data_IF_688106639592
#
_entry.id   IF_688106639592
#
_cell.length_a   1.000
_cell.length_b   1.000
_cell.length_c   1.000
_cell.angle_alpha   90.00
_cell.angle_beta   90.00
_cell.angle_gamma   90.00
#
_symmetry.space_group_name_H-M   'P 1'
#
loop_
_entity.id
_entity.type
_entity.pdbx_description
1 polymer ?
#
# COMPACT_ATOMS: atom_id res chain seq x y z
N UNK A 1 -16.75 -106.11 40.77
CA UNK A 1 -16.69 -107.20 41.55
C UNK A 1 -16.54 -106.49 42.95
N UNK A 2 -17.14 -106.66 44.00
CA UNK A 2 -17.23 -105.94 44.68
C UNK A 2 -16.12 -105.97 45.88
N UNK A 3 -15.56 -104.30 46.82
CA UNK A 3 -15.51 -105.04 48.24
C UNK A 3 -14.38 -104.01 48.75
N UNK A 4 -14.84 -103.21 49.60
CA UNK A 4 -14.03 -103.05 50.94
C UNK A 4 -12.64 -102.19 50.76
N UNK A 5 -12.51 -101.21 51.35
CA UNK A 5 -13.15 -100.54 52.35
C UNK A 5 -11.80 -99.45 53.31
N UNK A 6 -12.61 -99.22 54.25
CA UNK A 6 -11.92 -98.68 55.16
C UNK A 6 -11.11 -96.95 54.88
N UNK A 7 -11.65 -95.78 54.99
CA UNK A 7 -11.39 -94.91 56.29
C UNK A 7 -10.21 -94.81 56.83
N UNK A 8 -9.71 -93.62 56.11
CA UNK A 8 -8.63 -92.87 56.32
C UNK A 8 -9.41 -91.23 55.99
N UNK A 9 -11.01 -91.48 56.53
CA UNK A 9 -11.32 -90.41 55.26
C UNK A 9 -12.16 -88.69 56.82
N UNK A 10 -11.57 -89.02 57.62
CA UNK A 10 -11.81 -88.13 58.50
C UNK A 10 -11.06 -87.23 59.02
N UNK A 11 -10.00 -87.25 59.06
CA UNK A 11 -9.11 -85.87 58.97
C UNK A 11 -8.10 -85.05 58.07
N UNK A 12 -8.08 -85.39 57.06
CA UNK A 12 -7.30 -85.00 55.91
C UNK A 12 -8.66 -84.17 55.61
N UNK A 13 -9.46 -84.29 55.53
CA UNK A 13 -10.95 -83.57 54.97
C UNK A 13 -11.04 -82.37 55.81
N UNK A 14 -10.71 -82.08 56.84
CA UNK A 14 -10.70 -81.51 57.75
C UNK A 14 -10.06 -79.78 57.45
N UNK A 15 -8.94 -80.00 56.89
CA UNK A 15 -7.75 -79.19 56.89
C UNK A 15 -8.17 -78.20 55.17
N UNK A 16 -8.22 -79.27 54.21
CA UNK A 16 -8.73 -78.46 53.11
C UNK A 16 -9.88 -77.82 53.19
N UNK A 17 -10.91 -77.93 53.81
CA UNK A 17 -11.83 -77.01 53.92
C UNK A 17 -12.04 -75.89 54.48
N UNK A 18 -10.96 -75.74 55.22
CA UNK A 18 -11.09 -74.20 55.55
C UNK A 18 -9.64 -73.33 54.53
N UNK A 19 -9.26 -74.11 53.81
CA UNK A 19 -8.30 -73.26 52.72
C UNK A 19 -9.27 -72.86 51.53
N UNK A 20 -10.16 -73.21 51.41
CA UNK A 20 -11.13 -72.70 50.27
C UNK A 20 -12.22 -71.39 50.93
N UNK A 21 -12.67 -71.92 52.05
CA UNK A 21 -13.71 -70.71 52.46
C UNK A 21 -12.74 -69.12 52.37
N UNK A 22 -11.78 -69.33 52.62
CA UNK A 22 -10.36 -68.02 52.67
C UNK A 22 -9.96 -67.75 51.34
N UNK A 23 -9.90 -68.53 50.63
CA UNK A 23 -10.32 -68.12 49.16
C UNK A 23 -11.35 -68.20 48.28
N UNK A 24 -12.63 -68.35 48.69
CA UNK A 24 -13.57 -67.78 48.22
C UNK A 24 -14.05 -66.56 49.03
N UNK A 25 -13.87 -66.13 50.14
CA UNK A 25 -14.16 -64.46 50.28
C UNK A 25 -12.79 -63.33 49.85
N UNK A 26 -11.61 -64.14 49.72
CA UNK A 26 -10.88 -63.15 48.77
C UNK A 26 -11.26 -62.92 47.53
N UNK A 27 -11.84 -64.29 46.78
CA UNK A 27 -12.42 -63.79 45.52
C UNK A 27 -13.48 -62.96 45.13
N UNK A 28 -14.35 -63.01 46.06
CA UNK A 28 -15.83 -61.99 46.14
C UNK A 28 -15.19 -60.53 46.63
N UNK A 29 -14.61 -60.48 47.41
CA UNK A 29 -14.02 -59.41 47.88
C UNK A 29 -12.76 -58.76 46.63
N UNK A 30 -12.64 -59.48 45.67
CA UNK A 30 -11.63 -59.19 44.44
C UNK A 30 -12.52 -58.72 43.38
N UNK A 31 -13.66 -59.50 43.42
CA UNK A 31 -14.70 -59.21 42.61
C UNK A 31 -15.50 -58.23 42.53
N UNK A 32 -16.02 -57.66 43.70
CA UNK A 32 -16.61 -56.63 44.26
C UNK A 32 -15.89 -55.18 43.98
N UNK A 33 -14.55 -55.20 44.45
CA UNK A 33 -13.09 -54.22 44.15
C UNK A 33 -13.28 -53.65 42.36
N UNK A 34 -12.99 -55.21 41.70
CA UNK A 34 -12.92 -54.83 40.77
C UNK A 34 -14.26 -54.39 39.63
N UNK A 35 -15.40 -54.44 40.36
CA UNK A 35 -16.46 -54.16 39.69
C UNK A 35 -16.65 -52.40 39.66
N UNK A 36 -16.53 -52.46 41.70
CA UNK A 36 -16.44 -50.77 41.89
C UNK A 36 -15.27 -50.38 40.94
N UNK A 37 -13.85 -50.47 40.85
CA UNK A 37 -13.15 -50.07 40.13
C UNK A 37 -13.54 -49.78 38.50
N UNK A 38 -14.29 -51.02 38.04
CA UNK A 38 -14.99 -50.70 36.89
C UNK A 38 -15.59 -49.69 36.92
N UNK A 39 -16.65 -49.84 37.67
CA UNK A 39 -17.71 -47.92 37.68
C UNK A 39 -17.27 -46.84 38.12
N UNK A 40 -15.98 -46.93 38.76
CA UNK A 40 -15.33 -45.92 39.28
C UNK A 40 -14.71 -45.21 38.04
N UNK A 41 -14.29 -45.80 36.74
CA UNK A 41 -13.95 -46.08 35.54
C UNK A 41 -14.64 -45.42 34.86
N UNK A 42 -15.74 -45.98 34.69
CA UNK A 42 -16.72 -45.23 33.88
C UNK A 42 -17.40 -44.09 33.90
N UNK A 43 -17.80 -44.00 35.53
CA UNK A 43 -18.04 -42.89 35.74
C UNK A 43 -17.01 -41.47 35.80
N UNK A 44 -15.57 -41.73 35.69
CA UNK A 44 -14.96 -40.68 34.94
C UNK A 44 -14.60 -40.53 33.72
N UNK A 45 -15.22 -41.79 33.38
CA UNK A 45 -14.84 -42.02 31.77
C UNK A 45 -16.00 -40.44 31.70
N UNK A 46 -17.08 -40.84 31.94
CA UNK A 46 -18.56 -39.92 31.67
C UNK A 46 -18.07 -38.38 31.86
N UNK A 47 -18.03 -38.37 33.25
CA UNK A 47 -17.30 -36.65 33.61
C UNK A 47 -16.59 -36.20 32.81
N UNK A 48 -15.31 -36.68 32.06
CA UNK A 48 -14.58 -36.55 31.47
C UNK A 48 -14.87 -36.28 29.93
N UNK A 49 -16.39 -36.96 29.48
CA UNK A 49 -16.83 -36.60 28.27
C UNK A 49 -17.32 -35.45 28.37
N UNK A 50 -18.74 -35.22 29.36
CA UNK A 50 -19.39 -34.14 29.31
C UNK A 50 -18.73 -32.91 29.87
N UNK A 51 -17.52 -32.87 30.65
CA UNK A 51 -16.43 -31.65 30.28
C UNK A 51 -15.86 -31.03 29.27
N UNK A 52 -15.68 -32.34 28.48
CA UNK A 52 -15.17 -31.77 26.98
C UNK A 52 -15.88 -31.75 25.91
N UNK A 53 -17.42 -32.20 26.02
CA UNK A 53 -18.22 -31.40 25.41
C UNK A 53 -18.85 -30.00 25.43
N UNK A 54 -18.79 -29.51 26.93
CA UNK A 54 -18.96 -28.66 27.03
C UNK A 54 -18.16 -27.24 27.05
N UNK A 55 -16.25 -27.95 26.97
CA UNK A 55 -15.70 -26.87 26.33
C UNK A 55 -15.72 -26.78 24.84
N UNK A 56 -15.84 -28.15 24.58
CA UNK A 56 -15.90 -27.48 22.75
C UNK A 56 -17.35 -26.94 22.56
N UNK A 57 -18.36 -26.39 22.86
CA UNK A 57 -19.50 -25.80 22.93
C UNK A 57 -19.11 -24.61 23.17
N UNK A 58 -18.70 -24.27 24.49
CA UNK A 58 -17.92 -22.87 24.62
C UNK A 58 -17.11 -22.11 23.98
N UNK A 59 -15.55 -23.38 23.35
CA UNK A 59 -14.96 -22.59 22.34
C UNK A 59 -15.65 -22.15 20.55
N UNK A 60 -16.70 -23.40 20.66
CA UNK A 60 -17.52 -22.84 19.34
C UNK A 60 -18.13 -21.65 19.27
N UNK A 61 -18.98 -21.42 20.22
CA UNK A 61 -19.63 -20.14 20.88
C UNK A 61 -19.06 -18.79 20.76
N UNK A 62 -17.45 -19.00 21.37
CA UNK A 62 -16.58 -17.92 21.24
C UNK A 62 -15.96 -17.68 19.80
N UNK A 63 -15.83 -18.64 19.04
CA UNK A 63 -15.53 -18.81 17.89
C UNK A 63 -16.56 -17.74 16.60
N UNK A 64 -17.58 -18.61 17.16
CA UNK A 64 -18.52 -17.20 16.79
C UNK A 64 -19.08 -15.99 17.05
N UNK A 65 -18.77 -15.73 18.36
CA UNK A 65 -18.57 -14.33 18.37
C UNK A 65 -17.07 -13.39 17.69
N UNK A 66 -16.15 -13.97 17.82
CA UNK A 66 -15.13 -13.83 17.29
C UNK A 66 -15.14 -13.59 15.35
N UNK A 67 -15.57 -14.17 15.09
CA UNK A 67 -15.80 -14.41 13.94
C UNK A 67 -16.84 -13.39 13.11
N UNK A 68 -18.09 -12.79 14.46
CA UNK A 68 -19.31 -11.97 14.25
C UNK A 68 -18.21 -10.70 14.63
N UNK A 69 -17.78 -10.31 14.85
CA UNK A 69 -16.76 -8.86 15.50
C UNK A 69 -15.39 -8.64 14.45
N UNK A 70 -15.09 -9.80 14.14
CA UNK A 70 -14.66 -9.96 12.98
C UNK A 70 -14.40 -9.19 11.65
N UNK A 71 -16.00 -9.88 11.41
CA UNK A 71 -16.83 -9.52 10.25
C UNK A 71 -17.72 -7.96 10.50
N UNK A 72 -17.92 -7.96 11.61
CA UNK A 72 -18.49 -6.31 12.19
C UNK A 72 -17.19 -5.17 11.76
N UNK A 73 -15.71 -5.67 11.89
CA UNK A 73 -15.15 -4.61 11.42
C UNK A 73 -14.63 -4.46 10.53
N UNK A 74 -14.35 -5.31 9.39
CA UNK A 74 -13.72 -5.81 8.09
C UNK A 74 -14.57 -5.05 7.46
N UNK A 75 -16.16 -5.09 7.76
CA UNK A 75 -17.07 -4.45 6.22
C UNK A 75 -17.05 -3.61 6.40
N UNK A 76 -17.02 -2.26 6.90
CA UNK A 76 -16.74 -0.82 6.81
C UNK A 76 -15.19 -0.89 6.12
N UNK A 77 -14.44 -1.36 6.39
CA UNK A 77 -13.36 -1.11 5.88
C UNK A 77 -13.18 -1.70 4.29
N UNK A 78 -13.75 -2.97 4.07
CA UNK A 78 -14.20 -3.45 3.04
C UNK A 78 -15.19 -2.78 2.30
N UNK A 79 -15.69 -1.93 2.81
CA UNK A 79 -17.10 -1.22 1.75
C UNK A 79 -16.47 0.02 2.04
N UNK A 80 -15.26 1.11 2.79
CA UNK A 80 -14.45 2.22 2.44
C UNK A 80 -13.84 1.94 0.51
N UNK A 81 -13.27 0.63 1.01
CA UNK A 81 -12.44 0.47 0.31
C UNK A 81 -12.89 -0.04 -1.17
N UNK A 82 -13.93 -0.46 -1.56
CA UNK A 82 -14.76 -0.96 -2.72
C UNK A 82 -15.10 1.11 -3.25
N UNK A 83 -15.74 1.59 -2.36
CA UNK A 83 -16.14 2.74 -2.59
C UNK A 83 -14.98 3.70 -3.59
N UNK A 84 -13.70 3.83 -2.87
CA UNK A 84 -12.71 4.24 -2.85
C UNK A 84 -11.75 3.44 -4.56
N UNK A 85 -12.39 1.85 -4.91
CA UNK A 85 -12.13 1.13 -5.93
C UNK A 85 -12.93 1.93 -6.79
N UNK A 86 -13.96 2.18 -6.89
CA UNK A 86 -15.37 2.25 -7.66
C UNK A 86 -15.11 4.22 -7.72
N UNK A 87 -15.18 4.43 -6.99
CA UNK A 87 -14.17 6.20 -7.62
C UNK A 87 -13.31 6.16 -8.56
N UNK A 88 -12.06 5.70 -8.04
CA UNK A 88 -11.17 5.38 -9.12
C UNK A 88 -11.30 4.95 -10.62
N UNK A 89 -12.09 3.74 -10.47
CA UNK A 89 -12.30 3.45 -11.87
C UNK A 89 -13.38 4.27 -12.66
N UNK A 90 -14.25 5.25 -12.11
CA UNK A 90 -15.19 6.15 -12.67
C UNK A 90 -14.09 7.21 -12.95
N UNK A 91 -13.27 7.46 -12.44
CA UNK A 91 -12.29 8.69 -12.55
C UNK A 91 -11.91 8.29 -13.68
N UNK A 92 -10.72 7.09 -13.92
CA UNK A 92 -10.19 6.56 -14.88
C UNK A 92 -10.92 6.72 -16.44
N UNK A 93 -12.48 6.31 -16.15
CA UNK A 93 -13.15 6.43 -17.30
C UNK A 93 -13.66 7.37 -17.51
N UNK A 94 -13.89 8.65 -16.93
CA UNK A 94 -13.80 10.23 -17.13
C UNK A 94 -12.47 10.61 -18.11
N UNK A 95 -11.48 10.47 -17.40
CA UNK A 95 -10.30 10.50 -17.91
C UNK A 95 -9.59 10.08 -18.98
N UNK A 96 -10.38 8.64 -19.29
CA UNK A 96 -9.68 8.33 -21.10
C UNK A 96 -11.27 8.44 -21.86
N UNK A 97 -12.36 9.38 -21.25
CA UNK A 97 -13.31 9.75 -22.16
C UNK A 97 -12.91 11.57 -22.87
N UNK A 98 -12.54 12.10 -21.83
CA UNK A 98 -11.82 13.29 -21.86
C UNK A 98 -10.52 13.19 -22.88
N UNK A 99 -9.96 12.49 -23.01
CA UNK A 99 -8.68 12.34 -23.49
C UNK A 99 -8.84 12.03 -25.16
N UNK A 100 -9.74 10.59 -25.49
CA UNK A 100 -10.24 10.40 -26.66
C UNK A 100 -11.40 11.52 -27.35
N UNK A 101 -11.88 12.06 -26.23
CA UNK A 101 -12.60 13.66 -27.30
C UNK A 101 -11.76 14.34 -27.23
N UNK A 102 -10.70 15.13 -26.35
CA UNK A 102 -9.57 15.63 -27.02
C UNK A 102 -9.02 15.46 -28.32
N UNK A 103 -8.90 14.27 -28.63
CA UNK A 103 -8.38 13.17 -29.52
C UNK A 103 -8.91 13.37 -31.12
N UNK A 104 -10.17 13.26 -30.91
CA UNK A 104 -11.21 13.40 -31.84
C UNK A 104 -11.21 14.72 -32.56
N UNK A 105 -11.59 15.89 -31.04
CA UNK A 105 -11.53 17.66 -31.56
C UNK A 105 -10.62 17.80 -32.27
N UNK A 106 -8.77 17.40 -31.86
CA UNK A 106 -8.00 17.79 -32.67
C UNK A 106 -7.68 17.32 -34.24
N UNK A 107 -8.17 16.25 -34.31
CA UNK A 107 -8.29 15.53 -35.61
C UNK A 107 -9.40 16.09 -36.20
N UNK A 108 -10.25 16.34 -36.00
CA UNK A 108 -11.31 17.41 -36.64
C UNK A 108 -11.19 18.29 -36.93
N UNK A 109 -10.32 19.30 -36.37
CA UNK A 109 -9.87 20.49 -36.46
C UNK A 109 -8.68 20.42 -37.43
N UNK A 110 -7.87 19.66 -37.19
CA UNK A 110 -6.75 19.49 -38.16
C UNK A 110 -7.36 18.93 -39.90
N UNK A 111 -8.25 18.01 -40.07
CA UNK A 111 -9.06 17.96 -41.04
C UNK A 111 -9.77 18.86 -41.75
N UNK A 112 -10.77 19.50 -41.36
CA UNK A 112 -11.26 20.68 -41.29
C UNK A 112 -10.54 21.89 -41.47
N UNK A 113 -9.63 22.43 -40.62
CA UNK A 113 -8.51 23.21 -41.51
C UNK A 113 -7.04 23.08 -41.49
N UNK A 114 -6.39 22.61 -42.37
CA UNK A 114 -5.37 21.80 -42.07
C UNK A 114 -4.12 23.21 -42.41
N UNK A 115 -4.63 24.24 -43.30
CA UNK A 115 -3.62 25.50 -43.36
C UNK A 115 -3.37 26.50 -41.73
N UNK A 116 -4.52 26.05 -41.47
CA UNK A 116 -4.55 26.66 -39.74
C UNK A 116 -3.51 26.65 -39.28
N UNK A 117 -3.06 24.90 -39.40
CA UNK A 117 -1.97 24.37 -38.18
C UNK A 117 -1.12 24.34 -39.44
N UNK A 118 -0.42 24.90 -40.28
CA UNK A 118 0.86 24.93 -41.58
C UNK A 118 0.67 23.46 -41.89
N UNK A 119 -0.16 22.76 -42.14
CA UNK A 119 -0.32 21.20 -42.64
C UNK A 119 0.38 20.31 -41.75
N UNK A 120 0.30 20.73 -40.62
CA UNK A 120 1.32 19.76 -39.05
C UNK A 120 0.46 19.60 -38.20
N UNK A 121 -0.04 18.22 -37.76
CA UNK A 121 -0.92 17.84 -37.09
C UNK A 121 -0.28 18.25 -35.56
N UNK A 122 0.59 18.15 -35.32
CA UNK A 122 1.28 18.36 -33.90
C UNK A 122 1.35 19.82 -33.69
N UNK A 123 0.84 20.91 -34.55
CA UNK A 123 0.13 21.79 -34.04
C UNK A 123 -1.31 21.91 -33.78
N UNK A 124 -1.93 21.28 -34.43
CA UNK A 124 -3.62 21.06 -33.94
C UNK A 124 -3.66 20.10 -32.86
N UNK A 125 -2.52 19.27 -32.40
CA UNK A 125 -2.73 18.95 -30.86
C UNK A 125 -2.40 19.70 -30.12
N UNK A 126 -1.21 20.11 -30.37
CA UNK A 126 -0.56 21.58 -29.27
C UNK A 126 -1.92 22.34 -28.98
N UNK A 127 -2.27 22.71 -29.95
CA UNK A 127 -3.64 23.77 -29.49
C UNK A 127 -5.10 23.65 -29.53
N UNK A 128 -5.18 21.99 -29.67
CA UNK A 128 -6.38 21.58 -29.40
C UNK A 128 -6.25 20.83 -27.88
N UNK A 129 -5.33 19.87 -28.37
CA UNK A 129 -5.26 18.55 -27.25
C UNK A 129 -5.25 18.52 -26.03
N UNK A 130 -4.00 19.32 -26.13
CA UNK A 130 -2.92 19.89 -24.88
C UNK A 130 -4.20 20.19 -24.10
N UNK A 131 -4.70 21.97 -24.43
CA UNK A 131 -5.10 22.51 -23.24
C UNK A 131 -6.14 21.81 -22.70
N UNK A 132 -7.09 21.02 -23.78
CA UNK A 132 -8.06 20.17 -23.15
C UNK A 132 -7.96 19.28 -22.30
N UNK A 133 -7.16 18.57 -21.95
CA UNK A 133 -6.20 17.23 -21.39
C UNK A 133 -5.84 18.26 -19.99
N UNK A 134 -5.21 19.27 -20.23
CA UNK A 134 -4.50 20.48 -18.65
C UNK A 134 -5.90 20.39 -17.99
N UNK A 135 -6.64 21.23 -18.78
CA UNK A 135 -8.16 21.59 -17.74
C UNK A 135 -8.98 20.60 -17.63
N UNK A 136 -8.63 19.15 -17.79
CA UNK A 136 -9.16 18.30 -17.64
C UNK A 136 -8.69 17.53 -16.31
N UNK A 137 -7.52 17.47 -16.43
CA UNK A 137 -6.53 17.64 -14.87
C UNK A 137 -6.83 18.83 -13.74
N UNK A 138 -6.99 19.96 -14.15
CA UNK A 138 -6.96 21.40 -13.66
C UNK A 138 -8.76 21.20 -12.90
N UNK A 139 -9.54 20.66 -13.51
CA UNK A 139 -10.83 20.48 -12.62
C UNK A 139 -11.47 19.91 -11.92
N UNK A 140 -10.20 18.98 -12.21
CA UNK A 140 -10.46 17.88 -10.99
C UNK A 140 -9.11 18.40 -9.51
N UNK A 141 -8.77 19.42 -9.88
CA UNK A 141 -7.64 19.77 -8.59
C UNK A 141 -6.14 19.28 -8.78
N UNK A 142 -6.02 18.49 -9.72
CA UNK A 142 -4.94 17.79 -9.95
C UNK A 142 -3.91 18.52 -10.91
N UNK A 143 -3.32 19.68 -9.95
CA UNK A 143 -2.38 20.13 -10.53
C UNK A 143 -1.09 19.77 -11.18
N UNK A 144 -1.03 18.51 -10.14
CA UNK A 144 0.23 17.85 -10.86
C UNK A 144 0.68 17.17 -11.72
N UNK A 145 -0.64 16.31 -12.14
CA UNK A 145 -0.88 15.26 -13.72
C UNK A 145 -0.65 16.58 -15.00
N UNK A 146 -1.60 17.80 -14.78
CA UNK A 146 -1.90 18.66 -15.33
C UNK A 146 -0.58 19.71 -15.93
N UNK A 147 0.85 19.50 -15.31
CA UNK A 147 2.29 20.34 -14.87
C UNK A 147 2.99 18.89 -15.67
N UNK A 148 2.79 17.96 -15.25
CA UNK A 148 3.59 16.59 -15.62
C UNK A 148 3.27 15.99 -16.94
N UNK A 149 1.20 16.35 -17.53
CA UNK A 149 1.67 16.17 -19.00
C UNK A 149 1.80 17.51 -19.49
N UNK A 150 2.31 18.49 -19.82
CA UNK A 150 2.07 19.90 -20.34
C UNK A 150 3.96 19.77 -20.29
N UNK A 151 4.65 19.57 -19.24
CA UNK A 151 6.21 19.60 -19.18
C UNK A 151 6.38 18.14 -20.19
N UNK A 152 5.92 16.84 -20.06
CA UNK A 152 5.75 15.71 -21.01
C UNK A 152 5.28 15.79 -22.61
N UNK A 153 4.14 16.83 -22.76
CA UNK A 153 4.08 17.82 -24.51
C UNK A 153 5.01 18.47 -25.00
N UNK A 154 6.00 19.41 -24.19
CA UNK A 154 6.89 20.05 -24.60
C UNK A 154 8.20 19.52 -24.88
N UNK A 155 8.53 18.53 -24.19
CA UNK A 155 9.72 17.60 -25.06
C UNK A 155 9.62 17.62 -26.05
N UNK A 156 11.02 18.06 -27.21
CA UNK A 156 10.68 18.07 -28.36
C UNK A 156 10.73 16.76 -29.05
N UNK A 157 11.14 15.62 -28.51
CA UNK A 157 11.12 14.21 -28.53
C UNK A 157 9.67 13.64 -29.17
N UNK A 158 9.04 14.25 -28.04
CA UNK A 158 7.56 13.76 -28.11
C UNK A 158 7.03 14.90 -29.10
N UNK A 159 6.87 15.85 -29.33
CA UNK A 159 6.59 16.47 -30.50
C UNK A 159 7.08 16.11 -31.62
N UNK A 160 7.72 15.53 -31.88
CA UNK A 160 8.14 14.96 -33.44
C UNK A 160 7.67 13.56 -33.08
N UNK A 161 7.55 12.75 -32.30
CA UNK A 161 6.65 11.36 -32.34
C UNK A 161 5.60 11.88 -32.43
N UNK A 162 4.64 13.36 -32.06
CA UNK A 162 3.19 13.21 -32.57
C UNK A 162 2.99 13.68 -33.56
N UNK A 163 4.15 14.60 -34.35
CA UNK A 163 3.82 14.95 -35.88
C UNK A 163 4.14 13.32 -37.08
N UNK A 164 5.07 12.75 -36.39
CA UNK A 164 5.05 10.87 -36.84
C UNK A 164 3.89 10.95 -36.73
N UNK A 165 2.42 10.71 -35.77
CA UNK A 165 2.18 10.02 -35.38
C UNK A 165 0.86 10.74 -36.81
N UNK A 166 1.09 11.68 -36.89
CA UNK A 166 0.12 12.16 -37.62
C UNK A 166 0.31 12.07 -38.98
N UNK A 167 1.63 11.61 -39.58
CA UNK A 167 2.15 10.95 -40.54
C UNK A 167 1.71 9.69 -40.72
N UNK A 168 1.17 9.06 -40.12
CA UNK A 168 0.58 7.91 -40.33
C UNK A 168 -0.45 7.75 -40.57
N UNK A 169 -1.60 8.51 -40.12
CA UNK A 169 -3.04 8.69 -40.20
C UNK A 169 -2.71 9.18 -42.19
N UNK A 170 -2.21 10.39 -42.08
CA UNK A 170 -2.02 10.91 -43.56
C UNK A 170 -2.05 9.69 -44.66
N UNK A 171 -0.54 9.03 -44.34
CA UNK A 171 0.07 7.99 -45.44
C UNK A 171 -1.45 7.25 -45.34
N UNK A 172 -1.82 6.41 -44.38
CA UNK A 172 -3.25 5.56 -44.50
C UNK A 172 -4.10 5.74 -45.01
N UNK A 173 -4.42 7.23 -45.31
CA UNK A 173 -5.64 8.06 -45.46
C UNK A 173 -5.28 8.07 -47.35
N UNK A 174 -4.51 7.79 -47.40
CA UNK A 174 -3.67 7.72 -49.60
C UNK A 174 -3.40 6.43 -49.52
N UNK A 175 -3.29 5.54 -48.92
CA UNK A 175 -3.08 4.31 -49.01
C UNK A 175 -1.38 3.91 -49.15
N UNK A 176 -0.74 4.82 -48.75
CA UNK A 176 0.77 4.96 -48.57
C UNK A 176 1.44 4.45 -47.70
N UNK A 177 1.52 2.96 -47.70
CA UNK A 177 1.92 1.97 -46.85
C UNK A 177 3.30 1.65 -46.66
N UNK A 178 4.21 2.50 -47.52
CA UNK A 178 5.83 2.45 -47.04
C UNK A 178 5.80 3.72 -46.27
N UNK A 179 5.32 4.55 -46.24
CA UNK A 179 5.43 5.65 -45.50
C UNK A 179 4.78 5.67 -44.41
N UNK A 180 3.67 5.20 -44.13
CA UNK A 180 3.16 4.44 -42.97
C UNK A 180 3.57 3.80 -41.82
N UNK A 181 4.58 2.69 -42.54
CA UNK A 181 5.68 1.60 -41.98
C UNK A 181 6.59 2.65 -41.45
N UNK A 182 7.37 3.34 -42.22
CA UNK A 182 8.74 4.19 -41.88
C UNK A 182 8.09 5.09 -40.67
N UNK A 183 6.73 5.36 -40.50
CA UNK A 183 6.49 6.53 -39.56
C UNK A 183 6.21 5.92 -38.24
N UNK A 184 5.41 4.37 -38.47
CA UNK A 184 5.34 4.03 -37.17
C UNK A 184 6.11 3.26 -36.69
N UNK A 185 7.49 2.90 -37.09
CA UNK A 185 8.58 2.29 -36.88
C UNK A 185 9.56 3.25 -36.29
N UNK A 186 9.52 4.72 -36.81
CA UNK A 186 10.17 5.94 -36.42
C UNK A 186 9.67 6.03 -34.93
N UNK A 187 8.14 5.74 -34.72
CA UNK A 187 7.29 5.91 -33.76
C UNK A 187 7.85 5.19 -32.49
N UNK A 188 7.90 4.12 -32.56
CA UNK A 188 8.30 2.83 -32.13
C UNK A 188 9.76 3.06 -31.71
N UNK A 189 10.74 3.47 -32.44
CA UNK A 189 12.15 3.62 -31.84
C UNK A 189 12.70 5.01 -31.17
N UNK A 190 11.43 5.98 -31.02
CA UNK A 190 11.58 7.15 -29.92
C UNK A 190 11.52 6.64 -28.42
N UNK A 191 12.06 6.38 -27.89
CA UNK A 191 12.39 6.07 -26.44
C UNK A 191 11.10 7.18 -25.10
N UNK A 192 11.43 8.39 -25.80
CA UNK A 192 10.49 9.38 -24.85
C UNK A 192 9.19 9.59 -24.94
N UNK A 193 8.62 8.62 -26.40
CA UNK A 193 7.56 8.66 -26.41
C UNK A 193 6.81 7.15 -26.45
N UNK A 194 7.64 6.43 -26.73
CA UNK A 194 7.25 4.95 -26.49
C UNK A 194 8.02 4.41 -25.32
N UNK A 195 7.44 4.28 -24.05
CA UNK A 195 8.58 4.07 -22.69
C UNK A 195 9.25 2.42 -23.24
N UNK A 196 10.34 2.44 -23.10
CA UNK A 196 11.22 0.95 -23.13
C UNK A 196 11.11 -0.18 -22.02
N UNK A 197 10.15 -1.10 -22.83
CA UNK A 197 9.55 -2.07 -22.19
C UNK A 197 10.55 -3.66 -21.82
N UNK A 198 11.73 -3.54 -22.96
CA UNK A 198 12.55 -4.29 -23.82
C UNK A 198 11.91 -5.21 -24.73
N UNK A 199 10.46 -4.55 -24.80
CA UNK A 199 10.02 -5.66 -25.86
C UNK A 199 10.40 -4.56 -26.99
N UNK A 200 10.49 -5.03 -28.17
CA UNK A 200 10.67 -4.39 -30.07
C UNK A 200 9.86 -4.68 -30.42
N UNK A 201 9.04 -3.39 -31.19
CA UNK A 201 8.03 -3.14 -31.86
C UNK A 201 8.51 -2.83 -33.31
N UNK A 202 7.68 -3.47 -34.55
CA UNK A 202 8.16 -3.14 -35.76
C UNK A 202 6.85 -3.39 -36.42
N UNK A 203 6.62 -2.24 -37.79
CA UNK A 203 5.85 -2.63 -38.64
C UNK A 203 6.60 -3.13 -39.97
N UNK A 204 6.02 -4.48 -40.28
CA UNK A 204 6.64 -4.81 -41.43
C UNK A 204 5.66 -4.50 -42.98
N UNK A 205 6.24 -4.74 -43.75
CA UNK A 205 5.63 -4.67 -44.96
C UNK A 205 5.00 -5.48 -45.46
N UNK A 206 3.92 -6.05 -45.79
CA UNK A 206 3.31 -7.20 -46.03
C UNK A 206 2.75 -6.82 -47.94
N UNK A 207 3.60 -7.32 -48.91
CA UNK A 207 3.59 -7.25 -50.07
C UNK A 207 3.02 -8.18 -51.10
N UNK A 208 2.52 -7.59 -52.15
CA UNK A 208 1.65 -8.84 -52.93
C UNK A 208 2.81 -9.77 -54.09
N UNK A 209 1.78 -10.29 -55.09
CA UNK A 209 2.93 -11.26 -55.78
C UNK A 209 3.83 -9.83 -56.92
N UNK A 210 3.52 -9.17 -56.67
CA UNK A 210 4.50 -8.00 -57.77
C UNK A 210 5.26 -6.86 -56.93
N UNK A 211 5.26 -7.63 -55.61
CA UNK A 211 6.30 -6.88 -54.89
C UNK A 211 5.82 -5.54 -54.35
N UNK A 212 4.65 -5.04 -54.64
CA UNK A 212 4.20 -4.32 -54.35
C UNK A 212 3.47 -4.29 -52.33
N UNK A 213 4.18 -2.71 -52.13
CA UNK A 213 3.53 -2.92 -50.28
C UNK A 213 1.42 -2.71 -50.55
N UNK A 214 1.15 -3.80 -50.23
CA UNK A 214 -0.19 -3.40 -49.70
C UNK A 214 -0.79 -3.83 -48.78
N UNK A 215 0.19 -3.37 -47.45
CA UNK A 215 -0.37 -4.06 -45.96
C UNK A 215 1.10 -3.60 -45.20
N UNK A 216 0.49 -3.43 -43.74
CA UNK A 216 1.29 -4.09 -42.88
C UNK A 216 1.04 -4.86 -41.83
N UNK A 217 2.25 -5.78 -41.39
CA UNK A 217 2.35 -6.66 -40.01
C UNK A 217 2.86 -5.95 -39.06
N UNK A 218 2.10 -5.93 -38.09
CA UNK A 218 2.80 -5.50 -36.76
C UNK A 218 3.50 -6.85 -36.34
N UNK A 219 4.91 -6.61 -35.61
CA UNK A 219 5.94 -7.48 -34.81
C UNK A 219 6.33 -7.13 -33.86
N UNK A 220 6.11 -8.14 -32.50
CA UNK A 220 6.89 -7.81 -31.15
C UNK A 220 7.74 -8.69 -30.87
N UNK A 221 9.23 -8.35 -30.65
CA UNK A 221 10.33 -9.14 -30.08
C UNK A 221 10.18 -8.58 -28.56
N UNK A 222 9.90 -9.89 -28.11
CA UNK A 222 10.04 -9.94 -26.47
C UNK A 222 11.51 -9.91 -26.23
N UNK A 223 12.19 -9.58 -24.73
CA UNK A 223 13.89 -9.50 -24.45
C UNK A 223 14.29 -10.24 -24.41
N UNK A 224 13.55 -11.85 -24.40
CA UNK A 224 14.60 -13.20 -24.80
C UNK A 224 14.68 -13.30 -26.11
N UNK A 225 14.62 -12.28 -27.02
CA UNK A 225 14.49 -12.60 -28.82
C UNK A 225 13.40 -13.52 -29.16
N UNK A 226 12.48 -13.94 -29.09
CA UNK A 226 11.31 -14.43 -29.24
C UNK A 226 10.44 -13.41 -30.19
N UNK A 227 10.53 -13.58 -31.34
CA UNK A 227 9.67 -12.58 -32.61
C UNK A 227 8.28 -13.31 -31.97
N UNK A 228 6.93 -12.54 -32.18
CA UNK A 228 5.34 -12.87 -32.07
C UNK A 228 5.35 -11.99 -33.34
N UNK A 229 4.58 -12.20 -34.40
CA UNK A 229 3.78 -11.68 -35.73
C UNK A 229 2.34 -11.37 -35.24
N UNK A 230 2.24 -10.58 -35.99
CA UNK A 230 0.09 -10.07 -35.87
C UNK A 230 0.08 -10.79 -37.24
N UNK A 231 -1.15 -10.28 -37.04
CA UNK A 231 -2.10 -11.01 -38.56
C UNK A 231 -1.54 -9.93 -39.63
N UNK A 232 -1.74 -9.99 -40.71
CA UNK A 232 -1.69 -8.96 -41.98
C UNK A 232 -2.80 -8.25 -41.49
N UNK A 233 -2.38 -6.72 -42.28
CA UNK A 233 -3.59 -5.81 -42.38
C UNK A 233 -3.32 -5.44 -43.21
N UNK A 234 -4.56 -5.30 -44.05
CA UNK A 234 -4.38 -4.92 -45.53
C UNK A 234 -5.21 -3.91 -45.73
N UNK A 235 -6.08 -3.67 -44.92
CA UNK A 235 -7.29 -2.42 -44.52
C UNK A 235 -6.61 -1.10 -44.14
N UNK A 236 -6.73 0.24 -44.47
CA UNK A 236 -6.27 1.21 -44.04
C UNK A 236 -6.87 1.77 -42.97
N UNK A 237 -8.45 1.57 -42.75
CA UNK A 237 -8.83 1.65 -42.04
C UNK A 237 -8.67 0.93 -40.33
N UNK A 238 -8.37 -0.21 -40.53
CA UNK A 238 -7.73 -1.27 -39.65
C UNK A 238 -6.32 -0.86 -39.07
N UNK A 239 -5.80 -0.74 -40.31
CA UNK A 239 -4.61 -0.41 -39.85
C UNK A 239 -4.33 1.49 -39.03
N UNK A 240 -5.25 1.59 -39.26
CA UNK A 240 -5.27 3.37 -38.47
C UNK A 240 -6.11 3.18 -37.25
N UNK A 241 -7.04 1.94 -36.95
CA UNK A 241 -7.54 1.75 -35.59
C UNK A 241 -6.83 1.26 -34.74
N UNK A 242 -5.74 0.05 -35.44
CA UNK A 242 -4.60 -0.70 -34.76
C UNK A 242 -3.54 -0.05 -34.23
N UNK A 243 -3.03 0.76 -35.31
CA UNK A 243 -1.87 1.46 -34.99
C UNK A 243 -2.50 3.09 -33.73
N UNK A 244 -3.40 3.41 -33.87
CA UNK A 244 -3.95 4.65 -33.21
C UNK A 244 -3.85 4.03 -31.71
N UNK A 245 -4.52 3.14 -31.37
CA UNK A 245 -4.72 2.49 -29.85
C UNK A 245 -3.22 1.85 -29.77
N UNK A 246 -2.51 1.71 -30.41
CA UNK A 246 -1.07 1.96 -29.78
C UNK A 246 0.01 2.98 -29.59
N UNK A 247 -0.53 3.80 -30.67
CA UNK A 247 0.56 5.24 -31.19
C UNK A 247 -0.12 6.66 -30.09
N UNK A 248 -1.32 6.70 -29.98
CA UNK A 248 -2.16 7.59 -29.92
C UNK A 248 -1.06 8.66 -28.48
N UNK A 249 -0.85 9.88 -28.65
CA UNK A 249 0.01 10.77 -27.37
C UNK A 249 -0.89 10.24 -26.45
N UNK A 250 -2.31 9.69 -26.05
CA UNK A 250 -2.96 9.68 -25.28
C UNK A 250 -2.18 8.39 -24.58
N UNK A 251 -2.15 7.30 -25.25
CA UNK A 251 -1.60 5.71 -24.45
C UNK A 251 -0.16 6.01 -24.65
N UNK A 252 0.78 6.85 -25.24
CA UNK A 252 2.14 6.74 -24.79
C UNK A 252 2.17 8.09 -23.55
N UNK A 253 1.56 8.77 -23.39
CA UNK A 253 1.57 9.23 -22.18
C UNK A 253 0.96 8.46 -21.04
N UNK A 254 0.33 7.80 -21.10
CA UNK A 254 -0.31 6.58 -19.79
C UNK A 254 0.94 5.73 -19.48
N UNK A 255 1.36 5.33 -20.59
CA UNK A 255 3.07 4.55 -20.25
C UNK A 255 3.65 5.31 -19.97
N UNK A 256 3.95 6.56 -20.32
CA UNK A 256 5.58 7.24 -19.59
C UNK A 256 4.78 7.49 -18.04
N UNK A 257 3.70 8.10 -17.54
CA UNK A 257 3.12 8.05 -16.48
C UNK A 257 3.59 6.96 -15.48
N UNK A 258 3.10 6.04 -15.99
CA UNK A 258 3.00 4.70 -15.50
C UNK A 258 4.54 3.85 -15.15
N UNK A 259 5.19 4.34 -16.10
CA UNK A 259 6.56 4.18 -15.79
C UNK A 259 7.56 5.10 -14.86
N UNK A 260 7.07 6.36 -14.52
CA UNK A 260 7.44 7.35 -14.17
C UNK A 260 6.97 7.01 -12.36
N UNK A 261 5.58 6.17 -12.16
CA UNK A 261 5.35 6.10 -11.15
C UNK A 261 5.89 4.98 -10.63
N UNK A 262 6.35 3.76 -11.45
CA UNK A 262 7.24 2.48 -11.35
C UNK A 262 8.53 3.38 -10.73
N UNK A 263 9.10 3.78 -11.32
CA UNK A 263 10.05 4.15 -11.06
C UNK A 263 10.63 5.17 -9.67
N UNK A 264 9.62 5.97 -9.17
CA UNK A 264 9.15 7.00 -8.13
C UNK A 264 8.79 5.31 -7.06
N UNK A 265 8.12 4.29 -7.38
CA UNK A 265 7.54 3.35 -6.08
C UNK A 265 9.03 2.51 -6.19
N UNK A 266 9.74 2.46 -6.92
CA UNK A 266 10.99 1.72 -7.01
C UNK A 266 12.08 2.00 -6.24
N UNK A 267 12.36 3.30 -5.68
CA UNK A 267 13.05 4.49 -5.65
C UNK A 267 12.89 4.51 -4.02
N UNK A 268 11.72 4.81 -3.80
CA UNK A 268 10.89 4.62 -2.15
C UNK A 268 11.28 3.26 -1.67
N UNK A 269 10.94 2.08 -2.39
CA UNK A 269 11.39 1.13 -1.67
C UNK A 269 13.07 0.67 -1.92
N UNK A 270 14.10 0.80 -2.27
CA UNK A 270 15.70 1.40 -2.46
C UNK A 270 15.57 2.11 -0.99
N UNK A 271 15.07 3.16 -1.34
CA UNK A 271 15.27 4.15 -0.22
C UNK A 271 15.04 3.71 1.18
N UNK A 272 13.62 2.80 1.72
CA UNK A 272 13.31 2.24 2.47
C UNK A 272 14.29 1.19 2.99
N UNK A 273 15.00 0.44 1.96
CA UNK A 273 15.79 -0.93 2.21
C UNK A 273 17.04 -0.56 2.59
N UNK A 274 17.49 0.58 1.71
CA UNK A 274 18.60 1.19 2.40
C UNK A 274 18.63 1.93 3.77
N UNK A 275 17.66 2.53 4.16
CA UNK A 275 17.28 3.36 5.46
C UNK A 275 16.61 1.95 6.66
N UNK A 276 16.84 0.95 6.12
CA UNK A 276 16.74 -0.22 7.39
C UNK A 276 18.00 -0.96 7.32
N UNK A 277 18.69 -0.77 6.29
CA UNK A 277 19.99 -1.12 6.13
C UNK A 277 20.87 -0.41 7.03
N UNK A 278 21.06 1.03 7.04
CA UNK A 278 21.17 1.85 7.58
C UNK A 278 21.24 1.96 9.16
N UNK A 279 19.98 1.73 9.44
CA UNK A 279 19.57 1.55 10.72
C UNK A 279 19.99 0.05 11.55
N UNK A 280 20.25 -1.15 10.76
CA UNK A 280 20.76 -2.29 11.30
C UNK A 280 21.87 -2.01 11.45
N UNK A 281 22.54 -1.54 10.85
CA UNK A 281 24.15 -0.74 10.99
C UNK A 281 23.89 -0.02 12.46
N UNK A 282 23.82 0.84 12.04
CA UNK A 282 23.54 1.75 13.74
C UNK A 282 23.29 0.90 15.17
N UNK A 283 21.86 0.18 14.57
CA UNK A 283 21.80 -0.68 16.18
C UNK A 283 22.99 -2.01 15.99
N UNK A 284 23.93 -2.47 14.97
CA UNK A 284 25.47 -3.32 15.18
C UNK A 284 25.99 -2.53 15.87
N UNK A 285 26.34 -1.15 15.95
CA UNK A 285 27.72 -0.07 16.33
C UNK A 285 27.08 -0.10 17.56
N UNK A 286 25.57 -0.03 17.99
CA UNK A 286 25.03 0.37 18.99
C UNK A 286 25.22 -0.85 19.82
N UNK A 287 25.22 -2.05 19.66
CA UNK A 287 25.18 -3.26 20.27
C UNK A 287 27.07 -3.65 20.43
N UNK A 288 27.64 -3.01 19.65
CA UNK A 288 28.94 -3.40 19.79
C UNK A 288 29.51 -2.30 21.08
N UNK A 289 28.84 -1.09 20.45
CA UNK A 289 29.62 0.45 21.48
C UNK A 289 28.81 -0.06 22.98
N UNK A 290 28.08 -0.05 22.88
CA UNK A 290 27.08 0.03 24.64
C UNK A 290 26.82 -1.50 25.06
N UNK A 291 27.20 -2.41 24.41
CA UNK A 291 27.52 -3.73 24.63
C UNK A 291 25.88 -4.31 25.15
N UNK A 292 24.75 -3.57 23.96
CA UNK A 292 23.21 -4.36 24.12
C UNK A 292 22.61 -5.13 23.75
N UNK A 293 22.45 -5.99 24.58
CA UNK A 293 22.10 -7.08 23.99
C UNK A 293 21.05 -7.06 23.10
N UNK A 294 20.01 -7.84 22.80
CA UNK A 294 18.80 -8.19 21.73
C UNK A 294 17.66 -7.99 22.11
N UNK A 295 17.41 -8.26 23.36
CA UNK A 295 16.27 -7.76 23.73
C UNK A 295 16.20 -6.40 24.57
N UNK A 296 17.06 -5.90 24.97
CA UNK A 296 17.14 -4.76 25.60
C UNK A 296 17.00 -3.94 24.29
N UNK A 297 17.99 -4.22 23.07
CA UNK A 297 17.11 -3.24 22.44
C UNK A 297 15.91 -3.83 21.87
N UNK A 298 15.01 -4.72 21.53
CA UNK A 298 13.34 -4.75 21.24
C UNK A 298 12.70 -4.12 22.15
N UNK A 299 13.23 -4.19 23.56
CA UNK A 299 12.82 -3.67 24.84
C UNK A 299 12.50 -2.02 24.27
N UNK A 300 13.72 -1.45 24.25
CA UNK A 300 13.86 -0.01 23.67
C UNK A 300 13.09 0.31 22.14
N UNK A 301 13.52 -0.51 20.99
CA UNK A 301 12.28 0.06 20.58
C UNK A 301 11.19 -0.02 20.36
N UNK A 302 10.38 -0.86 21.35
CA UNK A 302 9.23 -0.85 21.73
C UNK A 302 8.65 0.21 22.37
N UNK A 303 9.46 0.84 23.11
CA UNK A 303 9.59 2.41 24.18
C UNK A 303 9.29 3.57 23.06
N UNK A 304 10.01 3.48 22.30
CA UNK A 304 10.31 4.40 21.11
C UNK A 304 8.34 3.97 20.84
N UNK A 305 8.26 3.02 19.73
CA UNK A 305 7.00 3.32 19.41
C UNK A 305 5.86 3.47 20.34
N UNK A 306 5.83 3.44 21.34
CA UNK A 306 5.09 3.67 22.46
C UNK A 306 4.62 5.18 22.89
N UNK A 307 6.18 5.86 23.24
CA UNK A 307 6.04 6.98 23.31
C UNK A 307 6.14 7.86 22.01
N UNK A 308 6.40 7.71 20.78
CA UNK A 308 6.09 8.45 19.41
C UNK A 308 4.31 8.28 19.33
N UNK A 309 3.94 6.94 19.39
CA UNK A 309 2.52 7.08 19.36
C UNK A 309 1.45 7.83 20.04
N UNK A 310 2.31 7.99 21.54
CA UNK A 310 1.27 8.64 22.92
C UNK A 310 1.28 10.59 22.43
N UNK A 311 2.80 10.89 21.61
CA UNK A 311 2.45 12.19 21.64
C UNK A 311 2.59 12.21 19.63
N UNK A 312 1.45 11.56 19.00
CA UNK A 312 0.65 11.69 17.65
C UNK A 312 1.93 11.86 16.56
N UNK A 313 3.16 10.81 16.99
CA UNK A 313 3.86 11.14 16.10
C UNK A 313 4.11 10.16 15.53
N UNK A 314 4.66 9.43 14.11
CA UNK A 314 5.13 8.94 13.20
C UNK A 314 6.24 7.53 14.15
N UNK A 315 6.03 6.46 14.43
CA UNK A 315 7.09 5.62 15.32
C UNK A 315 8.34 5.43 14.13
N UNK A 316 8.41 5.26 13.02
CA UNK A 316 9.28 5.00 11.98
C UNK A 316 10.04 6.26 12.46
N UNK A 317 9.30 7.32 11.74
CA UNK A 317 9.82 8.59 11.89
C UNK A 317 11.23 9.24 12.72
N UNK A 318 10.32 8.70 14.28
CA UNK A 318 11.15 8.99 15.56
C UNK A 318 12.35 8.40 15.84
N UNK A 319 11.69 6.92 15.33
CA UNK A 319 12.71 6.10 15.50
C UNK A 319 14.41 5.99 14.90
N UNK A 320 14.00 6.73 13.10
CA UNK A 320 15.21 7.01 12.40
C UNK A 320 15.66 8.22 12.87
N UNK A 321 15.53 9.44 13.22
CA UNK A 321 15.67 10.37 13.91
C UNK A 321 16.53 10.03 14.75
N UNK A 322 16.24 9.28 16.19
CA UNK A 322 16.88 9.02 17.50
C UNK A 322 18.09 8.32 17.37
N UNK A 323 18.07 7.37 16.00
CA UNK A 323 19.40 6.37 15.42
C UNK A 323 20.08 7.71 14.79
N UNK A 324 19.86 8.47 14.06
CA UNK A 324 20.63 9.37 13.55
C UNK A 324 21.60 10.32 14.81
N UNK A 325 20.71 10.30 15.59
CA UNK A 325 21.23 11.35 16.86
C UNK A 325 22.63 10.63 17.65
N UNK A 326 22.03 9.39 17.93
CA UNK A 326 22.64 8.22 18.57
C UNK A 326 23.98 7.79 17.29
N UNK A 327 24.02 7.97 16.40
CA UNK A 327 25.26 7.84 15.14
C UNK A 327 25.77 9.05 15.17
N UNK A 328 25.53 10.26 14.91
CA UNK A 328 26.56 12.16 15.76
C UNK A 328 26.86 11.70 16.52
N UNK A 329 26.34 10.84 17.95
CA UNK A 329 26.85 10.78 19.20
C UNK A 329 28.30 10.28 19.06
N UNK A 330 28.03 9.10 18.75
CA UNK A 330 29.24 7.96 18.86
C UNK A 330 30.87 8.79 17.53
N UNK A 331 29.66 9.44 16.86
CA UNK A 331 30.85 9.82 15.22
C UNK A 331 32.06 10.71 16.30
N UNK A 332 31.22 11.68 16.69
CA UNK A 332 31.91 12.61 17.92
C UNK A 332 32.65 12.72 18.80
N UNK A 333 32.67 11.28 19.42
CA UNK A 333 33.53 10.76 20.65
C UNK A 333 32.91 11.44 21.90
N UNK A 334 31.74 12.12 21.71
CA UNK A 334 31.51 13.12 23.23
C UNK A 334 30.04 12.81 23.35
N UNK A 335 29.60 12.48 24.14
CA UNK A 335 28.33 11.93 24.32
C UNK A 335 27.40 13.02 24.61
N UNK A 336 26.63 13.28 24.18
CA UNK A 336 25.68 14.69 23.80
C UNK A 336 24.50 13.79 24.83
N UNK A 337 24.57 12.33 24.83
CA UNK A 337 23.58 11.65 25.86
C UNK A 337 24.08 11.58 27.08
N UNK A 338 25.38 11.41 27.51
CA UNK A 338 25.76 11.24 28.25
C UNK A 338 25.42 12.19 30.16
N UNK A 339 25.30 11.53 31.10
CA UNK A 339 24.93 12.20 32.59
C UNK A 339 26.24 12.54 33.01
N UNK A 340 26.56 13.84 33.63
CA UNK A 340 27.47 14.21 34.26
C UNK A 340 27.38 13.66 36.13
N UNK A 341 28.42 12.69 35.73
CA UNK A 341 28.77 11.96 37.00
C UNK A 341 29.25 12.86 38.03
N UNK A 342 29.40 12.37 39.35
CA UNK A 342 29.63 13.46 40.65
C UNK A 342 30.74 14.00 40.72
N UNK A 343 32.21 12.93 40.17
CA UNK A 343 33.47 13.86 39.53
C UNK A 343 33.76 14.68 37.93
N UNK A 344 32.45 15.01 38.05
CA UNK A 344 32.10 16.41 36.83
C UNK A 344 32.58 15.32 35.16
N UNK A 345 33.10 13.67 35.45
CA UNK A 345 33.60 13.56 33.93
C UNK A 345 31.84 13.30 33.60
N UNK A 346 31.60 12.92 32.45
CA UNK A 346 30.57 12.45 31.31
C UNK A 346 30.57 10.91 31.43
N UNK A 347 29.88 9.94 31.82
CA UNK A 347 29.13 8.66 32.15
C UNK A 347 28.18 8.31 31.01
N UNK A 348 28.81 7.76 30.28
CA UNK A 348 27.73 7.39 29.37
C UNK A 348 26.68 5.89 29.25
N UNK A 349 25.57 6.39 28.98
CA UNK A 349 24.09 5.81 29.03
C UNK A 349 24.11 4.05 28.45
N UNK A 350 23.32 3.63 29.35
CA UNK A 350 23.26 1.85 28.63
C UNK A 350 22.81 1.84 27.29
N UNK A 351 22.82 0.87 26.68
CA UNK A 351 22.45 0.92 24.88
C UNK A 351 20.83 1.63 25.17
N UNK A 352 20.20 1.21 26.12
CA UNK A 352 19.10 0.96 25.91
C UNK A 352 18.42 2.66 26.46
N UNK A 353 19.05 2.77 27.33
CA UNK A 353 19.00 4.05 28.41
C UNK A 353 19.52 5.52 26.77
N UNK A 354 20.58 5.03 26.34
CA UNK A 354 21.22 5.85 24.94
C UNK A 354 20.15 6.03 23.93
N UNK A 355 19.50 4.98 23.68
CA UNK A 355 18.27 5.15 22.45
C UNK A 355 17.22 5.58 23.05
N UNK A 356 16.45 5.55 24.04
CA UNK A 356 15.43 6.49 24.69
C UNK A 356 15.22 7.77 25.21
N UNK A 357 17.07 8.27 25.76
CA UNK A 357 17.61 9.56 25.55
C UNK A 357 17.28 10.75 24.45
N UNK A 358 17.45 9.35 23.04
CA UNK A 358 17.57 10.17 21.79
C UNK A 358 16.31 10.18 21.42
N UNK A 359 15.57 9.75 21.83
CA UNK A 359 14.17 9.67 21.72
C UNK A 359 13.39 10.71 22.19
N UNK A 360 13.55 11.06 23.01
CA UNK A 360 12.86 11.99 24.38
C UNK A 360 13.46 13.22 23.51
N UNK A 361 14.71 13.28 23.11
CA UNK A 361 15.36 14.67 22.73
C UNK A 361 14.59 14.57 21.13
N UNK A 362 14.49 13.83 20.76
CA UNK A 362 13.79 13.98 18.98
C UNK A 362 12.46 14.40 19.08
N UNK A 363 11.72 14.10 20.70
CA UNK A 363 9.95 14.19 20.59
C UNK A 363 9.93 15.66 21.36
N UNK A 364 10.84 16.05 22.23
CA UNK A 364 10.71 17.46 22.49
C UNK A 364 11.46 18.17 21.59
N UNK A 365 12.13 18.17 20.94
CA UNK A 365 12.42 18.80 19.93
C UNK A 365 11.27 19.31 18.56
N UNK A 366 10.34 18.23 18.30
CA UNK A 366 9.46 18.08 17.59
C UNK A 366 8.39 19.36 18.24
N UNK A 367 7.82 18.90 19.10
CA UNK A 367 7.01 19.56 20.03
C UNK A 367 7.41 21.25 20.18
N UNK A 368 8.48 21.49 20.61
CA UNK A 368 9.18 23.15 19.98
C UNK A 368 9.08 23.51 19.41
N UNK A 369 9.16 22.87 18.27
CA UNK A 369 8.95 23.50 16.50
C UNK A 369 7.28 23.82 16.55
N UNK A 370 6.43 22.24 16.62
CA UNK A 370 5.19 22.67 16.83
C UNK A 370 4.35 24.29 17.61
N UNK A 371 4.84 24.21 18.35
CA UNK A 371 4.22 25.54 19.40
C UNK A 371 4.79 26.67 18.82
N UNK A 372 6.23 26.70 18.08
CA UNK A 372 6.87 27.97 17.65
C UNK A 372 5.67 28.18 16.05
N UNK A 373 5.74 27.15 15.87
CA UNK A 373 4.54 27.44 15.00
C UNK A 373 2.79 27.42 14.63
N UNK A 374 2.64 27.29 15.55
CA UNK A 374 1.46 28.02 16.31
C UNK A 374 1.16 29.19 17.11
N UNK A 375 2.40 29.75 17.61
CA UNK A 375 2.76 30.95 17.90
C UNK A 375 2.73 32.27 16.46
N UNK A 376 3.46 31.69 16.00
CA UNK A 376 3.98 32.20 14.37
C UNK A 376 2.27 32.68 13.91
N UNK A 377 1.99 31.64 13.34
CA UNK A 377 0.62 31.70 12.63
C UNK A 377 -0.37 32.36 13.49
N UNK A 378 -0.36 33.10 14.97
CA UNK A 378 -1.34 33.79 15.36
C UNK A 378 -2.64 33.08 15.90
N UNK A 379 -2.83 31.87 15.44
CA UNK A 379 -4.16 31.52 15.84
C UNK A 379 -4.28 31.16 17.36
N UNK A 380 -4.60 31.95 17.93
CA UNK A 380 -5.11 32.47 19.31
C UNK A 380 -6.15 31.44 19.55
N UNK A 381 -5.69 30.79 19.98
CA UNK A 381 -6.65 29.55 20.57
C UNK A 381 -8.11 30.18 21.02
N UNK A 382 -9.00 29.97 19.92
CA UNK A 382 -10.64 30.80 20.27
C UNK A 382 -10.78 29.99 21.61
N UNK A 383 -10.65 30.68 22.90
CA UNK A 383 -11.11 30.21 23.99
C UNK A 383 -12.56 29.57 23.63
N UNK A 384 -12.54 28.52 24.42
CA UNK A 384 -13.80 27.66 24.53
C UNK A 384 -15.17 28.80 24.78
N UNK A 385 -16.10 28.54 23.93
CA UNK A 385 -17.23 29.23 24.02
C UNK A 385 -17.86 28.69 25.43
N UNK A 386 -17.67 29.44 26.35
CA UNK A 386 -18.65 29.53 27.51
C UNK A 386 -20.05 28.93 27.16
N UNK A 387 -20.92 28.11 26.94
CA UNK A 387 -21.71 28.27 27.19
C UNK A 387 -22.98 29.30 27.45
N UNK A 388 -23.99 30.37 26.71
CA UNK A 388 -24.59 30.88 27.20
C UNK A 388 -25.85 30.51 27.83
N UNK A 389 -25.68 29.93 28.88
CA UNK A 389 -27.07 29.03 29.60
C UNK A 389 -27.62 29.55 30.98
N UNK A 390 -27.27 31.19 30.87
CA UNK A 390 -27.94 31.47 32.03
C UNK A 390 -28.22 33.27 31.87
N UNK A 391 -29.76 33.29 31.50
CA UNK A 391 -30.20 34.72 31.26
C UNK A 391 -30.23 35.17 32.81
N UNK A 392 -29.23 36.45 33.25
CA UNK A 392 -29.64 37.49 34.01
C UNK A 392 -30.09 38.65 33.14
N UNK A 393 -31.46 39.00 33.04
CA UNK A 393 -32.18 40.29 32.85
C UNK A 393 -31.60 41.52 33.38
N UNK A 394 -30.80 41.99 32.60
CA UNK A 394 -31.09 43.58 33.47
C UNK A 394 -30.51 44.24 31.66
N UNK A 395 -32.03 45.08 32.09
CA UNK A 395 -32.52 45.82 30.95
C UNK A 395 -31.36 47.80 31.00
N UNK A 396 -30.81 48.14 29.89
CA UNK A 396 -30.55 49.58 29.96
C UNK A 396 -30.16 49.73 28.74
N UNK A 397 -31.27 50.59 28.20
CA UNK A 397 -30.64 52.11 27.08
C UNK A 397 -29.91 51.79 26.25
N UNK A 398 -30.79 51.50 24.67
CA UNK A 398 -30.69 51.81 23.55
C UNK A 398 -30.42 53.36 23.11
N UNK A 399 -29.45 53.93 22.44
CA UNK A 399 -29.17 54.93 22.26
C UNK A 399 -28.74 54.62 20.46
N UNK A 400 -29.66 55.77 19.57
CA UNK A 400 -29.07 54.81 17.65
C UNK A 400 -27.55 55.40 17.76
N UNK A 401 -27.08 54.80 16.67
CA UNK A 401 -25.77 55.21 16.16
C UNK A 401 -26.12 55.22 14.50
N UNK A 402 -25.63 56.75 14.22
CA UNK A 402 -26.20 57.09 12.03
C UNK A 402 -25.68 56.07 11.55
N UNK A 403 -26.03 55.67 10.31
CA UNK A 403 -25.57 55.04 9.25
C UNK A 403 -23.88 56.00 8.43
N UNK A 404 -23.11 55.20 8.28
CA UNK A 404 -21.95 55.78 7.98
C UNK A 404 -22.15 56.41 6.20
N UNK A 405 -22.01 57.45 5.71
CA UNK A 405 -22.00 57.79 4.37
C UNK A 405 -20.86 57.40 3.65
N UNK A 406 -20.33 56.96 2.62
CA UNK A 406 -19.52 56.33 2.04
C UNK A 406 -19.09 57.62 0.61
N UNK A 407 -17.78 58.46 1.33
CA UNK A 407 -17.14 59.30 0.39
C UNK A 407 -16.79 58.62 -0.92
N UNK A 408 -16.99 59.68 -1.71
CA UNK A 408 -16.30 59.39 -3.00
C UNK A 408 -14.75 60.38 -2.74
N UNK A 409 -13.97 59.97 -3.74
CA UNK A 409 -12.92 60.97 -3.96
C UNK A 409 -12.55 60.75 -5.18
N UNK A 410 -12.57 61.63 -6.54
CA UNK A 410 -12.09 61.54 -7.71
C UNK A 410 -11.00 62.62 -7.77
N UNK A 411 -9.81 62.73 -8.72
CA UNK A 411 -9.09 63.44 -9.24
C UNK A 411 -8.16 63.96 -7.90
N UNK A 412 -6.87 64.45 -8.60
CA UNK A 412 -5.94 64.73 -9.70
C UNK A 412 -5.02 63.30 -10.70
#
# INVERSE_FOLDING_TARGET
>A
MASYGAGIGAFINGLASGANVARQWDKQDQEQRFKERQLGILESANKRAESKDARDAANDAQDRQWAAEDRAIKTPVIAAQSRSILSGLADVEAEKEAKKSAGAEANKAFSENPAKYNNNFDEAFNSVYVPKVRQFYLSKGDTANADAFTAWTDKKEVKDAVKTVGGISQALTVGDWDKAINNINSTFNNKDYIFDTGWKRAAEPVKDKDGKTVGMRFTSTSPDGNKTGGADITDAGDASVKSMSMLSPHTAYEFAKSAYDRKVAEQAETNKSTSKLANDIVLDRMRSHYKMDEREQDSALKIIEESAKRDGFDPKEVTNQALNLLKTDMENGNPILGTRGKDGKIVPPSGGEALRLATDKVIETRRSISNQQSAATGSTPQGGMVNPGRVLRRDMGAQPVKPFNPGISRAM
#
